data_IF_428543267726
#
_entry.id   IF_428543267726
#
_cell.length_a   1.000
_cell.length_b   1.000
_cell.length_c   1.000
_cell.angle_alpha   90.00
_cell.angle_beta   90.00
_cell.angle_gamma   90.00
#
_symmetry.space_group_name_H-M   'P 1'
#
loop_
_entity.id
_entity.type
_entity.pdbx_description
1 polymer ?
#
# COMPACT_ATOMS: atom_id res chain seq x y z
N UNK A 1 -2.81 0.59 17.92
CA UNK A 1 -4.19 -0.85 16.99
C UNK A 1 -5.18 -0.78 17.51
N UNK A 2 -6.52 -0.84 16.14
CA UNK A 2 -7.44 -0.50 16.77
C UNK A 2 -8.25 -2.02 15.70
N UNK A 3 -8.30 -2.79 16.45
CA UNK A 3 -9.52 -3.96 15.60
C UNK A 3 -10.94 -3.66 14.93
N UNK A 4 -11.08 -3.11 16.00
CA UNK A 4 -12.55 -2.22 15.13
C UNK A 4 -12.30 -1.56 14.25
N UNK A 5 -11.58 -0.55 13.89
CA UNK A 5 -11.49 0.07 13.03
C UNK A 5 -10.74 -0.53 11.88
N UNK A 6 -10.01 -1.78 11.96
CA UNK A 6 -9.31 -2.46 10.72
C UNK A 6 -10.49 -3.16 10.19
N UNK A 7 -11.52 -3.69 11.05
CA UNK A 7 -13.13 -4.59 10.96
C UNK A 7 -13.41 -3.31 9.98
N UNK A 8 -13.75 -2.49 10.31
CA UNK A 8 -15.02 -1.68 9.57
C UNK A 8 -13.64 -0.90 8.07
N UNK A 9 -12.92 -0.77 8.31
CA UNK A 9 -12.34 -0.53 6.90
C UNK A 9 -12.20 -1.58 5.73
N UNK A 10 -12.52 -2.89 6.42
CA UNK A 10 -12.87 -3.69 5.14
C UNK A 10 -14.29 -3.79 4.62
N UNK A 11 -15.02 -3.27 5.42
CA UNK A 11 -16.29 -2.79 5.18
C UNK A 11 -16.80 -2.24 4.09
N UNK A 12 -15.51 -1.26 4.20
CA UNK A 12 -15.56 -0.34 3.05
C UNK A 12 -15.76 -0.36 1.69
N UNK A 13 -16.16 0.16 0.60
CA UNK A 13 -16.08 0.15 -0.57
C UNK A 13 -14.33 0.31 -1.39
N UNK A 14 -13.90 0.46 -0.56
CA UNK A 14 -12.02 0.84 -0.97
C UNK A 14 -11.41 -0.33 -1.42
N UNK A 15 -10.75 -0.55 -2.31
CA UNK A 15 -9.75 -1.31 -2.53
C UNK A 15 -8.15 -0.88 -3.50
N UNK A 16 -7.36 -1.80 -3.28
CA UNK A 16 -6.28 -1.77 -3.76
C UNK A 16 -5.55 -0.84 -2.90
N UNK A 17 -4.66 0.05 -3.47
CA UNK A 17 -3.48 0.96 -2.76
C UNK A 17 -4.23 1.95 -1.77
N UNK A 18 -5.81 1.78 -2.00
CA UNK A 18 -6.39 3.00 -0.92
C UNK A 18 -6.93 2.05 0.30
N UNK A 19 -7.35 0.68 0.11
CA UNK A 19 -7.68 -0.04 1.31
C UNK A 19 -6.70 -0.48 2.25
N UNK A 20 -5.47 -0.45 1.46
CA UNK A 20 -4.08 -0.37 2.12
C UNK A 20 -3.32 0.70 2.66
N UNK A 21 -3.29 1.98 2.56
CA UNK A 21 -3.44 2.85 3.15
C UNK A 21 -4.59 3.52 4.46
N UNK A 22 -5.48 2.77 4.04
CA UNK A 22 -6.72 2.98 5.33
C UNK A 22 -6.43 1.80 6.43
N UNK A 23 -6.15 0.77 5.69
CA UNK A 23 -5.80 -0.69 6.97
C UNK A 23 -4.66 0.18 7.45
N UNK A 24 -3.56 0.50 7.19
CA UNK A 24 -2.41 0.95 7.63
C UNK A 24 -2.58 2.45 8.89
N UNK A 25 -3.66 2.82 8.69
CA UNK A 25 -3.78 4.25 9.49
C UNK A 25 -4.93 3.50 10.65
N UNK A 26 -5.73 2.34 10.49
CA UNK A 26 -6.27 1.80 11.51
C UNK A 26 -5.46 1.03 12.63
N UNK A 27 -4.37 0.45 12.09
CA UNK A 27 -3.90 -0.45 12.36
C UNK A 27 -2.52 0.93 13.65
N UNK A 28 -2.13 1.73 12.65
CA UNK A 28 -1.56 2.42 13.67
C UNK A 28 -2.42 3.45 14.68
N UNK A 29 -3.84 3.21 14.66
CA UNK A 29 -4.51 3.96 15.08
C UNK A 29 -5.29 3.48 17.05
N UNK A 30 -5.29 4.47 17.77
CA UNK A 30 -5.96 3.56 18.73
C UNK A 30 -7.60 3.76 18.69
N UNK A 31 -8.25 3.40 19.20
CA UNK A 31 -10.02 2.62 19.11
C UNK A 31 -10.92 4.55 19.38
N UNK A 32 -10.48 5.91 19.28
CA UNK A 32 -10.67 6.98 19.60
C UNK A 32 -10.05 7.08 17.69
N UNK A 33 -9.46 6.64 17.02
CA UNK A 33 -9.02 6.37 15.63
C UNK A 33 -7.33 7.77 15.65
N UNK A 34 -6.84 8.04 16.78
CA UNK A 34 -5.96 8.73 16.67
C UNK A 34 -4.44 7.44 16.51
N UNK A 35 -3.56 8.18 16.07
CA UNK A 35 -2.25 8.02 15.58
C UNK A 35 -1.17 8.96 15.13
N UNK A 36 -0.41 8.78 15.55
CA UNK A 36 0.90 9.67 14.36
C UNK A 36 1.90 9.09 13.85
N UNK A 37 2.11 8.58 13.06
CA UNK A 37 2.81 7.41 12.10
C UNK A 37 3.73 8.63 11.09
N UNK A 38 5.05 8.58 11.14
CA UNK A 38 5.27 9.38 10.50
C UNK A 38 5.35 9.38 8.47
N UNK A 39 5.06 9.74 7.41
CA UNK A 39 4.98 9.49 6.43
C UNK A 39 5.83 8.28 5.82
N UNK A 40 7.07 8.14 6.29
CA UNK A 40 7.77 7.15 5.68
C UNK A 40 7.49 5.84 6.21
N UNK A 41 6.83 5.83 7.44
CA UNK A 41 6.36 4.77 8.02
C UNK A 41 4.92 4.29 7.66
N UNK A 42 4.63 5.08 7.59
CA UNK A 42 3.07 4.52 6.63
C UNK A 42 2.95 3.92 5.57
N UNK A 43 3.93 4.77 4.87
CA UNK A 43 4.67 4.15 3.35
C UNK A 43 4.87 2.76 3.32
N UNK A 44 6.01 2.47 4.27
CA UNK A 44 6.15 1.19 4.04
C UNK A 44 5.36 0.04 4.74
N UNK A 45 4.38 0.46 5.77
CA UNK A 45 3.39 -0.62 6.13
C UNK A 45 2.45 -0.44 4.98
N UNK A 46 2.27 0.34 4.14
CA UNK A 46 0.81 0.26 3.13
C UNK A 46 1.29 -0.14 1.57
N UNK A 47 2.73 -0.41 1.69
CA UNK A 47 3.34 -0.77 0.20
C UNK A 47 3.41 -0.01 -0.47
N UNK A 48 3.18 1.78 -0.96
CA UNK A 48 3.35 2.39 -1.94
C UNK A 48 3.93 3.41 -1.60
N UNK A 49 4.29 4.34 -2.35
CA UNK A 49 5.01 5.60 -2.93
C UNK A 49 4.41 6.37 -1.82
N UNK A 50 5.83 7.05 -1.28
CA UNK A 50 5.16 8.80 -0.62
C UNK A 50 4.20 9.32 -1.58
N UNK A 51 4.36 9.36 -2.67
CA UNK A 51 3.73 10.23 -3.77
C UNK A 51 2.15 9.96 -3.73
N UNK A 52 2.20 8.51 -4.25
CA UNK A 52 0.94 7.80 -4.10
C UNK A 52 0.68 7.98 -2.82
N UNK A 53 0.66 7.81 -1.59
CA UNK A 53 0.31 7.97 -0.42
C UNK A 53 -0.18 9.51 0.21
N UNK A 54 0.72 10.62 0.04
CA UNK A 54 0.11 11.67 -0.08
C UNK A 54 -1.38 11.85 -1.03
N UNK A 55 -1.25 11.70 -2.29
CA UNK A 55 -2.96 11.67 -2.84
C UNK A 55 -3.89 11.03 -1.84
N UNK A 56 -3.82 9.74 -1.72
CA UNK A 56 -4.43 8.81 -0.86
C UNK A 56 -4.87 10.13 0.55
N UNK A 57 -4.08 10.45 1.16
CA UNK A 57 -4.08 11.42 2.32
C UNK A 57 -5.06 12.30 1.83
N UNK A 58 -4.68 13.50 0.99
CA UNK A 58 -5.46 14.23 0.54
C UNK A 58 -6.62 14.00 0.39
N UNK A 59 -6.73 12.85 -0.89
CA UNK A 59 -8.20 12.48 -0.78
C UNK A 59 -9.38 12.12 0.56
N UNK A 60 -8.66 11.65 0.99
CA UNK A 60 -9.34 11.34 2.24
C UNK A 60 -9.89 12.38 3.42
N UNK A 61 -8.90 13.53 3.59
CA UNK A 61 -8.94 14.57 3.89
C UNK A 61 -10.07 15.65 3.59
N UNK A 62 -10.07 15.43 1.84
CA UNK A 62 -10.54 16.20 1.02
C UNK A 62 -12.20 15.62 1.35
N UNK A 63 -12.58 14.55 1.81
CA UNK A 63 -13.78 14.13 1.91
C UNK A 63 -14.22 13.74 3.27
N UNK A 64 -13.80 14.15 4.25
CA UNK A 64 -13.48 14.15 5.53
C UNK A 64 -13.63 12.99 6.31
N UNK A 65 -13.16 11.99 5.59
CA UNK A 65 -12.92 10.49 6.31
C UNK A 65 -11.32 10.95 7.61
N UNK A 66 -10.59 11.19 7.24
CA UNK A 66 -9.60 11.88 8.14
C UNK A 66 -9.18 12.99 8.58
N UNK A 67 -8.64 13.44 9.48
CA UNK A 67 -7.60 14.95 9.65
C UNK A 67 -6.57 14.85 9.86
N UNK A 68 -5.91 15.67 9.44
CA UNK A 68 -4.20 15.71 9.93
C UNK A 68 -3.87 17.13 10.78
N UNK A 69 -3.25 16.48 11.23
CA UNK A 69 -2.22 18.18 11.90
C UNK A 69 -1.05 17.77 11.92
N UNK A 70 -0.10 18.87 11.28
CA UNK A 70 1.49 18.76 11.90
C UNK A 70 1.19 19.12 13.21
N UNK A 71 2.59 18.86 14.05
CA UNK A 71 2.81 19.00 15.01
C UNK A 71 3.98 19.84 14.93
N UNK A 72 4.32 21.06 15.94
CA UNK A 72 5.66 21.54 16.26
C UNK A 72 5.84 21.22 18.20
N UNK A 73 7.11 21.43 18.17
CA UNK A 73 7.77 20.95 19.48
C UNK A 73 8.31 22.45 19.50
N UNK A 74 8.48 22.32 20.77
CA UNK A 74 8.86 24.16 21.74
C UNK A 74 10.29 24.84 21.02
N UNK A 75 10.96 24.03 20.29
CA UNK A 75 12.20 24.57 19.70
C UNK A 75 11.51 24.94 17.77
N UNK A 76 10.93 24.55 17.61
CA UNK A 76 10.02 25.29 16.36
C UNK A 76 10.46 23.92 15.32
N UNK A 77 10.63 22.70 15.88
CA UNK A 77 11.00 21.77 14.79
C UNK A 77 9.54 20.84 14.97
N UNK A 78 9.41 20.43 13.26
CA UNK A 78 8.43 19.46 12.89
C UNK A 78 8.28 18.37 13.73
N UNK A 79 7.26 17.71 14.40
CA UNK A 79 7.44 16.33 14.77
C UNK A 79 6.71 15.53 14.39
N UNK A 80 6.31 14.25 14.28
CA UNK A 80 4.88 13.42 13.66
C UNK A 80 3.78 14.11 13.40
N UNK A 81 3.41 14.03 12.52
CA UNK A 81 1.94 14.26 11.87
C UNK A 81 0.95 13.81 13.18
N UNK A 82 -0.15 14.39 13.31
CA UNK A 82 -1.18 13.84 14.03
C UNK A 82 -2.16 12.82 12.80
N UNK A 83 -2.69 12.36 12.60
CA UNK A 83 -3.60 11.60 12.27
C UNK A 83 -4.89 11.00 12.80
N UNK A 84 -6.39 12.28 12.48
CA UNK A 84 -7.74 11.26 13.01
C UNK A 84 -8.51 10.37 12.31
N UNK A 85 -8.49 9.38 12.51
CA UNK A 85 -9.56 8.34 11.63
C UNK A 85 -11.10 9.35 12.21
N UNK A 86 -11.63 10.29 11.28
CA UNK A 86 -13.32 10.71 11.89
C UNK A 86 -14.37 9.59 11.87
N UNK A 87 -14.70 8.85 10.55
CA UNK A 87 -15.74 8.30 10.15
C UNK A 87 -14.67 7.19 8.64
N UNK A 88 -15.31 5.97 8.78
CA UNK A 88 -15.08 4.88 7.61
C UNK A 88 -15.99 4.91 6.77
N UNK A 89 -17.52 5.86 6.65
CA UNK A 89 -18.65 6.00 5.74
C UNK A 89 -17.70 6.66 4.35
N UNK A 90 -17.61 6.03 3.34
CA UNK A 90 -16.75 6.14 2.42
C UNK A 90 -17.64 6.11 1.08
N UNK A 91 -17.84 7.38 0.37
CA UNK A 91 -18.53 7.85 -0.94
C UNK A 91 -17.90 7.15 -1.82
N UNK A 92 -17.30 6.29 -2.79
CA UNK A 92 -16.59 6.13 -3.70
C UNK A 92 -16.62 6.95 -5.27
N UNK A 93 -17.42 7.54 -5.04
CA UNK A 93 -17.25 8.36 -6.41
C UNK A 93 -17.09 9.73 -5.48
N UNK A 94 -17.38 10.48 -4.83
CA UNK A 94 -16.51 11.20 -3.94
C UNK A 94 -15.00 11.33 -3.59
N UNK A 95 -14.83 10.15 -3.59
CA UNK A 95 -13.54 9.65 -3.16
C UNK A 95 -12.53 9.72 -4.66
N UNK A 96 -12.95 9.29 -5.35
CA UNK A 96 -12.41 9.03 -7.24
C UNK A 96 -12.46 11.15 -7.61
N UNK A 97 -13.28 11.52 -7.24
CA UNK A 97 -12.87 12.78 -7.63
C UNK A 97 -11.59 13.96 -7.00
N UNK A 98 -12.35 13.32 -5.13
CA UNK A 98 -10.85 14.01 -4.59
C UNK A 98 -9.30 13.36 -5.29
N UNK A 99 -9.52 12.20 -4.84
CA UNK A 99 -7.87 11.84 -5.57
C UNK A 99 -7.62 11.92 -7.86
N UNK A 100 -8.41 12.54 -8.02
CA UNK A 100 -7.85 13.22 -9.74
C UNK A 100 -7.42 14.27 -9.19
N UNK A 101 -8.54 15.32 -8.09
CA UNK A 101 -8.09 16.63 -7.59
C UNK A 101 -6.63 16.64 -7.19
N UNK A 102 -6.38 15.79 -6.65
CA UNK A 102 -4.91 15.56 -5.31
C UNK A 102 -3.85 15.42 -6.56
N UNK A 103 -4.18 14.69 -7.65
CA UNK A 103 -3.14 14.78 -8.60
C UNK A 103 -3.00 15.57 -9.83
N UNK A 104 -4.08 16.47 -9.78
CA UNK A 104 -3.99 17.16 -10.73
C UNK A 104 -3.06 18.44 -10.12
N UNK A 105 -3.25 18.48 -8.88
CA UNK A 105 -2.66 19.40 -7.93
C UNK A 105 -1.54 20.06 -8.15
N UNK A 106 -0.66 18.57 -8.07
CA UNK A 106 1.13 18.24 -8.62
C UNK A 106 1.31 18.82 -9.81
N UNK A 107 0.33 18.03 -10.75
CA UNK A 107 0.53 18.44 -12.13
C UNK A 107 0.81 19.88 -12.48
N UNK A 108 -0.34 20.66 -12.25
CA UNK A 108 0.28 21.98 -12.41
C UNK A 108 0.89 22.72 -12.11
N UNK A 109 1.62 22.05 -10.10
CA UNK A 109 2.75 22.72 -9.57
C UNK A 109 4.00 21.88 -10.06
N UNK A 110 4.38 21.39 -10.85
CA UNK A 110 5.28 20.47 -11.81
C UNK A 110 5.28 21.52 -12.98
N UNK A 111 4.63 22.22 -13.80
CA UNK A 111 4.35 23.13 -14.67
C UNK A 111 4.86 24.08 -14.21
N UNK A 112 4.85 24.76 -13.39
CA UNK A 112 5.32 26.62 -13.10
C UNK A 112 6.75 26.35 -12.74
N UNK A 113 7.18 25.67 -13.01
CA UNK A 113 9.37 25.93 -12.34
C UNK A 113 10.16 25.53 -13.84
N UNK A 114 9.80 25.62 -15.18
CA UNK A 114 10.72 25.85 -16.02
C UNK A 114 11.31 26.77 -15.94
N UNK A 115 12.21 26.85 -15.18
CA UNK A 115 13.19 28.06 -15.40
C UNK A 115 14.17 27.89 -16.84
N UNK A 116 13.67 29.45 -17.94
CA UNK A 116 14.32 29.55 -18.51
C UNK A 116 15.70 29.02 -18.83
N UNK A 117 16.35 27.80 -19.07
CA UNK A 117 17.67 27.71 -19.69
C UNK A 117 17.97 27.90 -21.44
N UNK A 118 18.50 28.70 -21.59
CA UNK A 118 18.69 28.91 -23.16
C UNK A 118 19.13 27.82 -23.91
N UNK A 119 18.38 26.90 -23.92
CA UNK A 119 19.06 25.44 -25.04
C UNK A 119 19.26 26.38 -26.41
N UNK A 120 20.49 26.45 -26.68
CA UNK A 120 20.93 26.91 -28.27
C UNK A 120 20.81 25.92 -28.83
N UNK A 121 19.67 25.59 -29.92
CA UNK A 121 19.24 24.72 -30.89
C UNK A 121 20.19 24.48 -32.48
N UNK A 122 21.06 23.79 -31.93
CA UNK A 122 21.66 23.34 -33.28
C UNK A 122 20.75 22.30 -33.82
N UNK A 123 20.70 22.19 -35.13
CA UNK A 123 19.92 21.69 -35.66
C UNK A 123 20.54 20.66 -36.36
N UNK A 124 19.81 19.37 -36.40
CA UNK A 124 20.63 18.23 -36.86
C UNK A 124 18.91 17.67 -37.73
N UNK A 125 19.19 17.28 -38.97
CA UNK A 125 18.45 16.61 -40.10
C UNK A 125 17.88 15.14 -39.46
N UNK A 126 16.37 15.35 -39.73
CA UNK A 126 15.82 14.12 -39.49
C UNK A 126 15.88 13.61 -41.41
N UNK A 127 16.58 12.54 -41.19
CA UNK A 127 16.30 11.49 -42.20
C UNK A 127 16.16 9.93 -42.02
N UNK A 128 15.09 9.31 -42.78
CA UNK A 128 15.11 8.04 -42.44
C UNK A 128 15.60 7.08 -42.14
N UNK A 129 14.97 5.76 -41.69
CA UNK A 129 14.43 4.81 -41.80
C UNK A 129 13.91 3.74 -41.47
N UNK A 130 13.22 2.67 -42.32
CA UNK A 130 11.77 2.02 -41.67
C UNK A 130 12.62 1.15 -40.75
N UNK A 131 12.19 0.95 -39.71
CA UNK A 131 12.25 -0.20 -38.81
C UNK A 131 10.35 -0.72 -38.39
N UNK A 132 9.72 -1.91 -39.17
CA UNK A 132 8.76 -2.26 -38.23
C UNK A 132 9.29 -3.41 -36.93
N UNK A 133 8.40 -3.61 -36.14
CA UNK A 133 8.79 -4.12 -34.70
C UNK A 133 9.47 -3.56 -34.11
N UNK A 134 9.67 -2.87 -32.60
CA UNK A 134 10.02 -2.51 -31.50
C UNK A 134 9.01 -2.32 -30.32
N UNK A 135 9.73 -3.41 -29.26
CA UNK A 135 9.17 -3.21 -28.23
C UNK A 135 8.64 -2.43 -27.40
N UNK A 136 7.80 -2.19 -25.84
CA UNK A 136 7.35 -1.36 -25.05
C UNK A 136 8.13 -0.82 -24.46
N UNK A 137 8.67 0.29 -24.92
CA UNK A 137 9.24 1.42 -24.17
C UNK A 137 9.99 1.18 -22.53
N UNK A 138 11.24 1.09 -22.67
CA UNK A 138 11.94 1.16 -21.59
C UNK A 138 12.18 2.70 -20.81
N UNK A 139 11.17 2.84 -19.84
CA UNK A 139 11.68 4.51 -19.06
C UNK A 139 12.39 4.22 -17.76
N UNK A 140 12.69 3.30 -17.52
CA UNK A 140 13.75 3.08 -15.95
C UNK A 140 15.10 3.00 -16.21
N UNK A 141 15.29 4.05 -16.85
CA UNK A 141 17.41 4.69 -16.79
C UNK A 141 18.07 5.48 -16.37
N UNK A 142 16.92 5.50 -14.81
CA UNK A 142 17.67 6.60 -13.94
C UNK A 142 17.71 6.12 -12.60
N UNK A 143 17.22 4.89 -11.98
CA UNK A 143 17.96 3.88 -10.97
C UNK A 143 19.02 3.13 -10.98
N UNK A 144 20.21 2.82 -12.35
CA UNK A 144 21.11 2.21 -12.30
C UNK A 144 22.38 2.95 -11.84
N UNK A 145 22.32 4.16 -11.84
CA UNK A 145 23.75 4.84 -11.78
C UNK A 145 24.12 4.89 -10.41
N UNK A 146 23.46 4.26 -9.42
CA UNK A 146 23.73 4.89 -8.22
C UNK A 146 25.00 2.89 -7.83
N UNK A 147 24.99 2.11 -8.18
CA UNK A 147 25.49 0.52 -8.53
C UNK A 147 27.14 0.29 -8.70
N UNK A 148 27.21 1.20 -9.58
CA UNK A 148 28.07 1.14 -10.95
C UNK A 148 29.57 1.19 -9.56
N UNK A 149 29.72 1.42 -8.85
CA UNK A 149 31.06 2.10 -7.58
C UNK A 149 30.91 1.23 -6.94
N UNK A 150 31.27 -0.05 -6.71
CA UNK A 150 31.54 -0.66 -5.47
C UNK A 150 31.54 -2.64 -5.79
N UNK A 151 32.11 -2.73 -6.70
CA UNK A 151 31.60 -4.45 -7.44
C UNK A 151 33.18 -4.61 -6.82
N UNK A 152 33.15 -4.59 -5.35
CA UNK A 152 34.27 -6.14 -4.95
C UNK A 152 33.60 -6.90 -3.95
N UNK A 153 32.28 -6.90 -3.37
CA UNK A 153 31.92 -7.46 -2.45
C UNK A 153 29.99 -7.54 -2.43
N UNK A 154 30.13 -8.18 -3.58
CA UNK A 154 28.51 -8.70 -3.33
C UNK A 154 27.99 -9.82 -2.58
N UNK A 155 27.28 -10.46 -2.22
CA UNK A 155 26.67 -11.57 -1.59
C UNK A 155 25.81 -11.99 -2.92
N UNK A 156 25.75 -13.51 -3.21
CA UNK A 156 25.44 -14.28 -4.21
C UNK A 156 24.09 -13.64 -4.31
N UNK A 157 23.46 -13.57 -5.55
CA UNK A 157 21.43 -13.26 -5.84
C UNK A 157 21.04 -14.77 -5.10
N UNK A 158 20.16 -14.39 -4.65
CA UNK A 158 19.00 -15.12 -4.30
C UNK A 158 17.77 -14.34 -4.80
N UNK A 159 17.80 -15.21 -6.09
CA UNK A 159 16.26 -14.88 -6.81
C UNK A 159 14.81 -15.51 -5.67
N UNK A 160 13.84 -14.52 -5.75
CA UNK A 160 12.58 -14.91 -5.18
C UNK A 160 12.48 -16.58 -4.71
N UNK A 161 12.92 -16.48 -3.65
CA UNK A 161 12.25 -17.82 -2.73
C UNK A 161 11.07 -17.95 -2.05
N UNK A 162 10.30 -19.43 -2.45
CA UNK A 162 8.93 -18.79 -1.30
C UNK A 162 9.32 -18.58 -0.04
N UNK A 163 8.43 -17.50 0.24
CA UNK A 163 8.68 -16.73 1.64
C UNK A 163 8.11 -17.79 2.61
N UNK A 164 8.76 -18.69 3.16
CA UNK A 164 8.60 -19.96 4.54
C UNK A 164 7.43 -19.59 5.32
N UNK A 165 7.64 -18.32 5.15
CA UNK A 165 6.46 -17.98 6.41
C UNK A 165 4.86 -18.42 5.96
N UNK A 166 5.01 -17.99 4.78
CA UNK A 166 3.64 -17.63 3.78
C UNK A 166 3.43 -18.99 3.80
N UNK A 167 3.90 -19.88 3.59
CA UNK A 167 3.66 -21.83 3.43
C UNK A 167 3.98 -21.97 4.35
N UNK A 168 3.96 -21.96 5.86
CA UNK A 168 3.85 -22.71 6.95
C UNK A 168 2.88 -22.13 7.09
N UNK A 169 2.08 -21.02 7.16
CA UNK A 169 1.18 -20.24 7.81
C UNK A 169 -0.26 -21.06 7.11
N UNK A 170 -0.04 -20.62 5.85
CA UNK A 170 -1.35 -21.67 5.15
C UNK A 170 -1.17 -23.19 5.47
N UNK A 171 -0.12 -23.56 5.44
CA UNK A 171 0.25 -25.24 5.73
C UNK A 171 -0.63 -25.68 6.99
N UNK A 172 -0.34 -24.86 8.14
CA UNK A 172 -0.58 -25.04 9.41
C UNK A 172 -2.37 -24.42 9.73
N UNK A 173 -2.75 -23.27 8.86
CA UNK A 173 -4.42 -23.43 9.25
C UNK A 173 -4.89 -24.65 8.12
N UNK A 174 -4.45 -25.18 7.14
CA UNK A 174 -5.34 -26.67 6.41
C UNK A 174 -4.74 -27.45 7.20
N UNK A 175 -3.91 -27.86 7.76
CA UNK A 175 -3.91 -29.19 9.21
C UNK A 175 -4.69 -28.94 10.04
N UNK A 176 -4.91 -27.69 10.11
CA UNK A 176 -5.78 -27.30 11.33
C UNK A 176 -7.45 -27.52 11.14
N UNK A 177 -7.69 -27.61 9.95
CA UNK A 177 -9.13 -27.82 8.92
C UNK A 177 -9.26 -29.57 9.31
N UNK A 178 -8.14 -29.94 8.45
CA UNK A 178 -8.38 -31.54 8.55
C UNK A 178 -8.34 -32.29 9.84
N UNK A 179 -7.44 -31.57 10.92
CA UNK A 179 -7.57 -32.47 12.42
C UNK A 179 -9.16 -32.24 12.44
N UNK A 180 -10.01 -30.53 12.43
CA UNK A 180 -11.07 -30.23 12.91
C UNK A 180 -12.10 -31.56 11.88
N UNK A 181 -12.17 -32.03 10.87
CA UNK A 181 -13.13 -32.53 10.04
C UNK A 181 -12.86 -33.84 10.37
N UNK A 182 -11.90 -34.65 10.96
CA UNK A 182 -11.21 -36.07 11.59
C UNK A 182 -12.21 -36.34 12.48
N UNK A 183 -11.95 -35.09 13.73
CA UNK A 183 -12.69 -35.47 14.74
C UNK A 183 -14.02 -35.53 14.34
N UNK A 184 -14.91 -34.24 14.01
CA UNK A 184 -16.38 -34.82 13.36
C UNK A 184 -16.64 -36.02 12.40
N UNK A 185 -15.68 -36.32 11.76
CA UNK A 185 -16.26 -37.59 11.77
C UNK A 185 -16.31 -39.04 12.38
N UNK A 186 -15.06 -38.81 13.52
CA UNK A 186 -14.71 -40.02 14.56
C UNK A 186 -16.11 -39.42 15.64
N UNK A 187 -16.42 -38.45 15.64
CA UNK A 187 -18.14 -38.31 17.03
C UNK A 187 -19.02 -38.61 15.91
N UNK A 188 -19.64 -38.46 14.85
CA UNK A 188 -20.66 -38.74 14.03
C UNK A 188 -20.33 -40.71 14.02
N UNK A 189 -18.91 -41.16 14.05
CA UNK A 189 -19.14 -42.78 13.71
C UNK A 189 -19.50 -43.32 15.52
N UNK A 190 -18.27 -42.48 16.80
CA UNK A 190 -18.91 -42.59 17.87
C UNK A 190 -20.68 -42.91 18.20
N UNK A 191 -21.37 -41.71 17.82
CA UNK A 191 -23.02 -41.66 17.97
C UNK A 191 -23.70 -42.91 17.04
N UNK A 192 -23.11 -43.12 15.64
CA UNK A 192 -23.94 -44.31 15.16
C UNK A 192 -23.46 -45.78 15.92
N UNK A 193 -22.51 -45.51 16.43
CA UNK A 193 -22.28 -47.16 17.03
C UNK A 193 -22.86 -46.83 18.76
N UNK A 194 -23.20 -46.17 19.55
CA UNK A 194 -23.82 -45.79 20.08
C UNK A 194 -25.44 -46.28 19.90
N UNK A 195 -26.12 -45.90 19.13
CA UNK A 195 -27.01 -46.19 18.63
C UNK A 195 -27.43 -47.43 18.14
N UNK A 196 -26.27 -48.48 17.47
CA UNK A 196 -26.44 -50.14 17.43
C UNK A 196 -26.31 -50.60 18.93
N UNK A 197 -25.56 -50.11 20.15
CA UNK A 197 -25.40 -50.39 20.91
C UNK A 197 -27.03 -50.76 21.79
N UNK A 198 -27.73 -50.51 21.72
CA UNK A 198 -29.29 -50.19 22.46
C UNK A 198 -30.31 -50.78 21.42
N UNK A 199 -30.19 -51.87 20.86
CA UNK A 199 -31.10 -52.14 19.52
C UNK A 199 -31.02 -53.65 19.64
#
# INVERSE_FOLDING_TARGET
>A
MSIKLISQAWDTGQKGNDLLVLLALCDFSNDEGLSYPSLKTLSIKAKVSKTTLSYILRAYEDIGVITRKQRQRDNKSDTSTMYKINHLNIDNEKYKKAYQKARKYKEKKGLSSQCEHHINNHNVNTQNANCEHLEPSNINRHYLNIYSSNSKNLPKLIFFTENEFWRNWNENQVKKLISISKLEELARANKENEILSYG
#
